data_IF_500678798799
#
_entry.id   IF_500678798799
#
_cell.length_a   1.000
_cell.length_b   1.000
_cell.length_c   1.000
_cell.angle_alpha   90.00
_cell.angle_beta   90.00
_cell.angle_gamma   90.00
#
_symmetry.space_group_name_H-M   'P 1'
#
loop_
_entity.id
_entity.type
_entity.pdbx_description
1 polymer ?
#
# COMPACT_ATOMS: atom_id res chain seq x y z
N UNK A 1 1.60 12.95 17.13
CA UNK A 1 2.86 11.61 16.54
C UNK A 1 2.05 10.89 15.45
N UNK A 2 2.71 10.59 14.23
CA UNK A 2 2.36 9.68 12.99
C UNK A 2 2.76 8.48 13.07
N UNK A 3 1.58 7.59 12.47
CA UNK A 3 1.91 6.03 12.25
C UNK A 3 1.21 5.97 11.04
N UNK A 4 2.35 5.48 10.45
CA UNK A 4 1.98 5.15 8.96
C UNK A 4 1.68 3.13 8.96
N UNK A 5 0.42 2.76 8.62
CA UNK A 5 0.31 1.44 8.42
C UNK A 5 0.03 1.12 7.65
N UNK A 6 0.74 -0.67 7.08
CA UNK A 6 0.38 -1.85 6.60
C UNK A 6 0.44 -2.72 6.77
N UNK A 7 0.18 -4.01 6.10
CA UNK A 7 0.53 -5.28 6.37
C UNK A 7 1.41 -5.55 5.48
N UNK A 8 2.52 -5.00 4.54
CA UNK A 8 3.54 -5.42 3.66
C UNK A 8 4.37 -4.35 3.75
N UNK A 9 5.30 -4.40 2.69
CA UNK A 9 6.27 -3.28 2.36
C UNK A 9 5.57 -2.05 1.33
N UNK A 10 4.33 -2.03 1.18
CA UNK A 10 3.32 -0.56 0.66
C UNK A 10 4.15 0.10 1.55
N UNK A 11 3.85 0.47 3.22
CA UNK A 11 4.18 1.21 3.50
C UNK A 11 5.50 2.21 3.40
N UNK A 12 6.59 1.31 3.27
CA UNK A 12 8.19 1.57 2.84
C UNK A 12 7.83 2.35 1.87
N UNK A 13 7.57 1.59 0.53
CA UNK A 13 7.38 2.43 -1.27
C UNK A 13 6.84 4.01 -0.53
N UNK A 14 5.35 3.86 -0.03
CA UNK A 14 4.99 5.11 0.55
C UNK A 14 6.31 6.23 1.02
N UNK A 15 6.53 5.84 2.14
CA UNK A 15 7.29 6.68 2.63
C UNK A 15 8.62 7.30 1.96
N UNK A 16 9.58 6.27 1.14
CA UNK A 16 10.43 6.77 -0.53
C UNK A 16 10.00 7.51 -0.96
N UNK A 17 8.61 7.39 -1.68
CA UNK A 17 7.91 7.92 -2.47
C UNK A 17 7.42 9.72 -2.46
N UNK A 18 7.14 9.64 -1.34
CA UNK A 18 6.52 10.67 -0.67
C UNK A 18 7.14 11.82 0.27
N UNK A 19 8.55 10.81 0.81
CA UNK A 19 9.61 11.60 1.48
C UNK A 19 9.14 12.29 2.62
N UNK A 20 8.26 11.04 3.48
CA UNK A 20 7.78 11.12 4.90
C UNK A 20 7.96 10.37 5.68
N UNK A 21 7.98 10.38 7.17
CA UNK A 21 8.49 9.47 8.46
C UNK A 21 7.83 9.46 9.48
N UNK A 22 7.53 8.63 9.90
CA UNK A 22 7.12 8.60 11.22
C UNK A 22 7.27 6.95 12.26
N UNK A 23 6.34 6.96 12.79
CA UNK A 23 5.95 5.43 12.97
C UNK A 23 5.45 4.30 12.60
N UNK A 24 6.40 3.67 11.69
CA UNK A 24 5.99 2.64 10.40
C UNK A 24 5.51 1.27 10.78
N UNK A 25 4.15 0.85 11.28
CA UNK A 25 4.17 -0.87 11.52
C UNK A 25 3.78 -1.44 10.36
N UNK A 26 4.22 -2.40 10.30
CA UNK A 26 4.18 -3.50 9.24
C UNK A 26 3.69 -4.50 9.86
N UNK A 27 2.11 -4.81 9.61
CA UNK A 27 1.20 -5.98 10.17
C UNK A 27 1.58 -6.92 9.56
N UNK A 28 2.31 -7.60 9.19
CA UNK A 28 2.93 -8.75 8.78
C UNK A 28 2.26 -9.95 8.92
N UNK A 29 1.71 -10.12 9.80
CA UNK A 29 1.44 -11.56 10.96
C UNK A 29 0.73 -12.44 9.78
N UNK A 30 -0.47 -11.82 8.79
CA UNK A 30 -1.36 -12.25 8.72
C UNK A 30 -1.55 -12.29 6.81
N UNK A 31 -0.35 -11.40 6.48
CA UNK A 31 -0.08 -11.01 5.27
C UNK A 31 -0.49 -12.02 3.99
N UNK A 32 -0.72 -11.83 3.08
CA UNK A 32 -1.59 -10.60 2.38
C UNK A 32 -3.30 -10.46 3.77
N UNK A 33 -3.28 -9.52 4.28
CA UNK A 33 -4.68 -9.23 5.21
C UNK A 33 -5.86 -9.08 4.04
N UNK A 34 -5.39 -8.71 3.26
CA UNK A 34 -6.87 -8.51 2.37
C UNK A 34 -7.02 -9.81 1.98
N UNK A 35 -6.48 -11.03 2.06
CA UNK A 35 -7.40 -12.35 1.79
C UNK A 35 -8.14 -13.57 2.87
N UNK A 36 -7.86 -12.77 4.40
CA UNK A 36 -8.15 -12.74 5.69
C UNK A 36 -9.54 -11.82 6.27
N UNK A 37 -10.81 -12.02 5.39
CA UNK A 37 -11.92 -10.57 5.69
C UNK A 37 -11.99 -11.12 7.14
N UNK A 38 -11.96 -12.40 7.85
CA UNK A 38 -12.44 -12.16 8.99
C UNK A 38 -11.24 -11.63 10.74
N UNK A 39 -10.16 -11.81 10.09
CA UNK A 39 -8.77 -11.27 11.08
C UNK A 39 -8.91 -10.15 10.40
N UNK A 40 -9.10 -8.65 9.83
CA UNK A 40 -8.69 -7.44 8.89
C UNK A 40 -8.91 -6.55 10.37
N UNK A 41 -10.59 -6.70 10.22
CA UNK A 41 -11.00 -6.10 11.53
C UNK A 41 -10.66 -6.33 12.50
N UNK A 42 -9.76 -7.79 13.29
CA UNK A 42 -9.40 -7.79 14.57
C UNK A 42 -7.66 -7.11 14.58
N UNK A 43 -7.19 -7.49 13.44
CA UNK A 43 -5.98 -6.53 13.36
C UNK A 43 -6.37 -5.21 13.43
N UNK A 44 -6.91 -4.36 12.67
CA UNK A 44 -6.74 -3.27 12.83
C UNK A 44 -7.28 -2.46 14.47
N UNK A 45 -8.48 -3.12 15.04
CA UNK A 45 -8.93 -3.08 16.17
C UNK A 45 -7.37 -3.31 17.13
N UNK A 46 -6.99 -4.04 17.09
CA UNK A 46 -5.46 -4.33 17.97
C UNK A 46 -4.47 -3.00 17.10
N UNK A 47 -4.42 -2.70 16.34
CA UNK A 47 -3.45 -1.33 16.19
C UNK A 47 -4.13 0.17 17.04
N UNK A 48 -5.54 0.21 16.27
CA UNK A 48 -6.01 1.31 17.37
C UNK A 48 -5.74 1.41 18.65
N UNK A 49 -6.17 0.30 19.18
CA UNK A 49 -6.01 0.34 21.03
C UNK A 49 -4.69 0.22 21.39
N UNK A 50 -3.38 0.08 20.85
CA UNK A 50 -2.45 0.25 21.07
C UNK A 50 -1.42 1.17 20.24
N UNK A 51 -2.04 2.26 19.40
CA UNK A 51 -1.52 3.69 18.82
C UNK A 51 -1.55 4.87 19.61
N UNK A 52 -1.34 6.12 20.27
CA UNK A 52 -2.23 7.27 20.36
C UNK A 52 -1.48 7.95 19.33
N UNK A 53 -1.91 8.43 18.54
CA UNK A 53 -1.34 9.54 17.23
C UNK A 53 -2.32 9.09 16.23
N UNK A 54 -1.89 10.28 15.25
CA UNK A 54 -2.74 9.96 13.71
C UNK A 54 -1.92 8.98 12.97
N UNK A 55 -3.41 8.35 12.28
CA UNK A 55 -2.90 7.24 11.52
C UNK A 55 -3.07 7.31 10.12
N UNK A 56 -2.02 7.14 9.17
CA UNK A 56 -1.84 6.68 7.66
C UNK A 56 -2.04 5.35 7.62
N UNK A 57 -3.14 4.98 6.80
CA UNK A 57 -3.31 3.77 6.17
C UNK A 57 -2.68 3.17 4.70
N UNK A 58 -1.76 2.92 4.76
CA UNK A 58 -1.56 2.55 2.60
C UNK A 58 -2.20 1.55 2.43
N UNK A 59 -2.45 0.55 3.27
CA UNK A 59 -3.26 -0.57 2.22
C UNK A 59 -4.66 -0.43 2.19
N UNK A 60 -5.17 -0.51 0.94
CA UNK A 60 -6.81 -0.26 0.75
C UNK A 60 -7.30 -0.79 1.57
N UNK A 61 -7.89 -2.35 1.58
CA UNK A 61 -8.17 -3.13 2.26
C UNK A 61 -8.14 -2.73 3.51
N UNK A 62 -7.34 -2.58 4.44
CA UNK A 62 -6.84 -2.37 6.05
C UNK A 62 -7.79 -1.02 5.82
N UNK A 63 -7.93 -0.33 5.41
CA UNK A 63 -7.94 1.87 5.17
C UNK A 63 -10.23 1.16 5.53
N UNK A 64 -10.81 0.26 4.63
CA UNK A 64 -11.92 0.10 4.36
C UNK A 64 -12.17 -0.23 6.55
N UNK A 65 -11.62 -0.63 7.27
CA UNK A 65 -11.88 -1.15 8.69
C UNK A 65 -11.54 -0.17 9.32
N UNK A 66 -10.42 0.66 9.44
CA UNK A 66 -10.32 1.79 10.22
C UNK A 66 -11.62 2.82 10.51
N UNK A 67 -11.54 3.78 11.43
CA UNK A 67 -12.45 4.51 11.97
C UNK A 67 -11.87 6.16 11.37
N UNK A 68 -10.60 6.04 11.69
CA UNK A 68 -10.13 7.70 12.05
C UNK A 68 -8.98 7.99 11.03
N UNK A 69 -8.64 6.70 10.26
CA UNK A 69 -7.49 6.96 10.00
C UNK A 69 -7.75 7.59 8.41
N UNK A 70 -5.81 8.17 8.39
CA UNK A 70 -5.74 9.14 6.70
C UNK A 70 -5.56 8.15 5.27
N UNK A 71 -6.76 7.77 4.82
CA UNK A 71 -6.53 6.74 3.29
C UNK A 71 -6.46 7.14 2.05
N UNK A 72 -7.02 8.42 2.06
CA UNK A 72 -7.04 8.75 0.25
C UNK A 72 -8.38 8.22 0.13
N UNK A 73 -8.90 7.29 0.46
CA UNK A 73 -10.47 6.60 -0.44
C UNK A 73 -11.41 7.33 -0.45
N UNK A 74 -11.35 8.27 0.40
CA UNK A 74 -12.67 9.51 0.23
C UNK A 74 -12.61 10.46 -1.00
N UNK A 75 -11.15 10.85 -1.14
CA UNK A 75 -10.28 11.59 -2.27
C UNK A 75 -10.78 10.83 -3.63
N UNK A 76 -10.12 9.05 -3.38
CA UNK A 76 -10.64 8.53 -4.42
C UNK A 76 -11.78 8.04 -4.84
N UNK A 77 -12.88 8.06 -4.04
CA UNK A 77 -14.34 7.46 -4.26
C UNK A 77 -14.66 9.06 -5.33
N UNK A 78 -14.87 9.93 -4.59
CA UNK A 78 -15.34 11.29 -5.39
C UNK A 78 -14.54 11.40 -6.75
N UNK A 79 -13.10 11.30 -6.68
CA UNK A 79 -12.71 11.08 -8.34
C UNK A 79 -13.56 9.63 -9.03
N UNK A 80 -13.24 8.75 -8.75
CA UNK A 80 -13.74 7.49 -9.27
C UNK A 80 -15.56 7.50 -9.82
N UNK A 81 -16.07 8.45 -9.01
CA UNK A 81 -17.69 8.92 -9.11
C UNK A 81 -17.68 9.79 -10.62
N UNK A 82 -16.83 10.61 -10.59
CA UNK A 82 -16.42 11.67 -11.31
C UNK A 82 -16.39 11.17 -13.01
N UNK A 83 -15.18 10.11 -13.00
CA UNK A 83 -14.19 9.75 -13.76
C UNK A 83 -14.16 7.79 -13.43
N UNK A 84 -14.95 6.82 -14.48
CA UNK A 84 -15.41 5.45 -14.45
C UNK A 84 -14.25 5.37 -14.84
N UNK A 85 -13.20 4.40 -14.06
CA UNK A 85 -11.80 3.66 -14.69
C UNK A 85 -11.46 2.40 -14.28
N UNK A 86 -10.30 1.57 -14.86
CA UNK A 86 -10.24 0.26 -13.98
C UNK A 86 -9.79 0.35 -12.78
N UNK A 87 -10.30 -0.33 -11.52
CA UNK A 87 -9.87 -0.29 -10.04
C UNK A 87 -7.67 -1.67 -9.75
N UNK A 88 -7.37 -1.35 -10.02
CA UNK A 88 -6.18 -2.51 -9.50
C UNK A 88 -5.84 -2.25 -7.96
N UNK A 89 -6.53 -3.20 -7.38
CA UNK A 89 -6.25 -3.32 -6.20
C UNK A 89 -6.08 -4.79 -4.99
N UNK A 90 -6.01 -4.75 -4.39
CA UNK A 90 -5.58 -6.39 -3.63
C UNK A 90 -7.12 -6.80 -3.30
N UNK A 91 -7.88 -8.31 -2.80
CA UNK A 91 -8.49 -8.55 -3.17
C UNK A 91 -9.98 -7.70 -2.68
N UNK A 92 -9.79 -7.65 -1.39
CA UNK A 92 -11.12 -7.15 -0.82
C UNK A 92 -11.74 -5.61 -0.81
N UNK A 93 -10.80 -4.72 -1.43
CA UNK A 93 -11.24 -3.53 -1.73
C UNK A 93 -11.50 -3.54 -3.58
N UNK A 94 -10.73 -4.53 -4.12
CA UNK A 94 -11.04 -4.43 -5.95
C UNK A 94 -12.33 -4.83 -5.62
N UNK A 95 -13.21 -6.23 -4.64
CA UNK A 95 -14.06 -6.73 -4.74
C UNK A 95 -15.61 -5.25 -4.12
N UNK A 96 -14.90 -4.69 -3.98
CA UNK A 96 -16.21 -3.52 -3.38
C UNK A 96 -16.33 -2.76 -3.99
N UNK A 97 -15.26 -2.33 -5.09
CA UNK A 97 -14.97 -1.24 -6.41
C UNK A 97 -15.52 -1.97 -7.59
N UNK A 98 -15.51 -3.38 -7.62
CA UNK A 98 -15.69 -4.12 -8.93
C UNK A 98 -14.08 -3.86 -9.80
N UNK A 99 -13.28 -3.84 -9.11
CA UNK A 99 -11.85 -3.82 -9.51
C UNK A 99 -10.98 -5.29 -9.54
N UNK A 100 -10.54 -5.21 -10.29
CA UNK A 100 -9.18 -6.27 -10.51
C UNK A 100 -8.30 -6.53 -9.74
N UNK A 101 -8.48 -7.76 -8.37
CA UNK A 101 -7.03 -7.82 -7.62
C UNK A 101 -6.15 -8.52 -8.20
N UNK A 102 -5.17 -7.90 -8.04
CA UNK A 102 -3.61 -7.20 -8.33
C UNK A 102 -2.38 -8.23 -7.58
N UNK A 103 -2.93 -9.04 -6.57
CA UNK A 103 -2.36 -9.34 -5.52
C UNK A 103 -1.09 -10.57 -5.98
N UNK A 104 -1.33 -11.12 -7.29
CA UNK A 104 -0.14 -11.56 -7.97
C UNK A 104 0.97 -10.86 -8.08
N UNK A 105 1.11 -9.75 -8.36
CA UNK A 105 1.82 -8.81 -9.25
C UNK A 105 2.53 -7.73 -7.81
N UNK A 106 1.68 -7.54 -6.58
CA UNK A 106 1.94 -7.00 -5.87
C UNK A 106 3.63 -8.08 -4.94
N UNK A 107 2.98 -9.62 -5.15
CA UNK A 107 3.51 -10.53 -4.35
C UNK A 107 4.90 -10.36 -5.16
N UNK A 108 5.22 -9.89 -6.14
CA UNK A 108 6.49 -10.16 -7.25
C UNK A 108 7.11 -8.99 -6.70
N UNK A 109 6.61 -7.92 -5.66
CA UNK A 109 7.50 -6.63 -5.28
C UNK A 109 7.76 -7.06 -4.37
N UNK A 110 7.44 -8.05 -3.50
CA UNK A 110 7.34 -8.29 -1.73
C UNK A 110 7.82 -9.22 -1.79
N UNK A 111 8.46 -10.42 -2.39
CA UNK A 111 9.25 -11.76 -2.93
C UNK A 111 10.36 -10.73 -3.54
N UNK A 112 10.45 -9.98 -3.54
CA UNK A 112 11.91 -9.28 -4.34
C UNK A 112 12.28 -10.18 -6.17
N UNK A 113 11.29 -10.64 -6.40
CA UNK A 113 11.48 -11.39 -8.04
C UNK A 113 10.73 -10.41 -8.51
N UNK A 114 11.40 -8.96 -9.10
CA UNK A 114 10.99 -7.63 -9.84
C UNK A 114 11.77 -7.98 -11.19
N UNK A 115 10.57 -8.50 -12.06
CA UNK A 115 10.87 -8.79 -13.26
C UNK A 115 10.38 -8.11 -14.23
N UNK A 116 10.43 -7.51 -15.19
CA UNK A 116 9.68 -5.82 -15.86
C UNK A 116 9.06 -6.74 -16.85
N UNK A 117 9.56 -8.42 -17.61
CA UNK A 117 8.81 -9.26 -18.41
C UNK A 117 7.57 -9.39 -17.97
N UNK A 118 7.29 -10.32 -16.91
CA UNK A 118 5.99 -10.72 -15.58
C UNK A 118 5.41 -9.54 -15.49
N UNK A 119 5.91 -8.40 -15.11
CA UNK A 119 5.04 -7.08 -14.55
C UNK A 119 4.35 -6.96 -16.00
N UNK A 120 4.81 -6.50 -16.80
CA UNK A 120 4.32 -6.07 -18.34
C UNK A 120 3.07 -7.08 -19.02
N UNK A 121 3.35 -8.81 -18.61
CA UNK A 121 2.29 -9.50 -19.22
C UNK A 121 1.22 -9.61 -18.09
N UNK A 122 1.26 -8.99 -16.81
CA UNK A 122 0.82 -8.88 -15.52
C UNK A 122 -0.15 -7.64 -15.87
N UNK A 123 0.50 -6.70 -16.16
CA UNK A 123 -0.02 -5.44 -16.24
C UNK A 123 -1.51 -5.38 -17.28
N UNK A 124 -0.45 -5.73 -18.65
CA UNK A 124 -1.30 -6.06 -20.01
C UNK A 124 -2.99 -6.51 -19.66
N UNK A 125 -2.52 -7.73 -18.87
CA UNK A 125 -4.20 -8.44 -18.77
C UNK A 125 -5.00 -7.50 -18.20
N UNK A 126 -4.57 -6.52 -16.56
CA UNK A 126 -4.66 -6.43 -15.60
C UNK A 126 -5.63 -4.76 -16.34
N UNK A 127 -5.08 -4.08 -17.19
CA UNK A 127 -5.44 -2.72 -17.63
C UNK A 127 -6.21 -3.19 -18.75
N UNK A 128 -5.62 -4.40 -19.68
CA UNK A 128 -6.84 -4.46 -21.25
C UNK A 128 -6.47 -2.88 -21.44
N UNK A 129 -7.96 -2.60 -21.99
CA UNK A 129 -8.37 -1.78 -23.18
C UNK A 129 -8.18 -0.49 -22.27
N UNK A 130 -8.65 -0.51 -20.91
CA UNK A 130 -8.90 1.17 -19.95
C UNK A 130 -8.04 2.49 -20.69
N UNK A 131 -8.99 3.58 -20.58
CA UNK A 131 -7.74 4.80 -20.74
C UNK A 131 -7.80 5.45 -19.21
N UNK A 132 -8.28 4.97 -18.06
CA UNK A 132 -8.04 5.26 -16.93
C UNK A 132 -7.86 4.08 -16.00
N UNK A 133 -7.16 4.22 -15.40
CA UNK A 133 -6.68 3.17 -14.30
C UNK A 133 -5.97 3.44 -12.76
N UNK A 134 -7.13 3.08 -11.88
CA UNK A 134 -6.72 3.51 -10.54
C UNK A 134 -6.13 2.42 -9.94
N UNK A 135 -4.51 2.69 -9.32
CA UNK A 135 -3.53 2.09 -8.93
C UNK A 135 -4.13 2.26 -6.95
N UNK A 136 -4.35 0.96 -6.75
CA UNK A 136 -4.45 1.37 -4.80
C UNK A 136 -4.21 0.85 -4.52
N UNK A 137 -3.61 -0.89 -4.82
CA UNK A 137 -2.73 -1.60 -3.84
C UNK A 137 -1.30 -0.77 -4.13
N UNK A 138 -1.03 -0.63 -2.94
CA UNK A 138 0.53 0.57 -2.63
C UNK A 138 1.95 -0.44 -2.90
N UNK A 139 1.99 -1.99 -2.81
CA UNK A 139 2.80 -2.80 -3.31
C UNK A 139 3.46 -2.43 -4.90
N UNK A 140 2.34 -2.09 -5.42
CA UNK A 140 2.58 -1.51 -7.44
C UNK A 140 2.92 -0.20 -7.91
N UNK A 141 2.82 0.63 -6.62
CA UNK A 141 3.61 1.81 -7.13
C UNK A 141 5.02 1.63 -6.96
N UNK A 142 6.00 0.59 -6.77
CA UNK A 142 6.89 0.43 -6.99
C UNK A 142 7.09 0.51 -8.59
N UNK A 143 6.21 0.10 -9.24
CA UNK A 143 6.17 0.43 -10.99
C UNK A 143 6.20 0.99 -11.11
N UNK A 144 5.63 2.52 -10.42
CA UNK A 144 4.91 3.56 -11.35
C UNK A 144 5.75 4.09 -12.09
N UNK A 145 7.06 4.18 -12.72
CA UNK A 145 7.92 4.85 -13.81
C UNK A 145 7.90 3.98 -14.91
N UNK A 146 7.72 2.75 -14.35
CA UNK A 146 7.19 1.63 -15.89
C UNK A 146 5.82 1.64 -16.34
N UNK A 147 4.86 2.12 -15.32
CA UNK A 147 3.88 1.91 -16.07
C UNK A 147 4.00 3.44 -17.28
N UNK A 148 3.92 4.14 -16.10
CA UNK A 148 3.88 5.39 -16.93
C UNK A 148 4.92 5.80 -18.43
N UNK A 149 5.83 4.69 -18.71
CA UNK A 149 6.65 4.81 -19.08
C UNK A 149 6.28 3.94 -20.61
N UNK A 150 5.36 2.77 -20.13
CA UNK A 150 5.16 1.54 -20.83
C UNK A 150 3.78 1.92 -21.84
N UNK A 151 3.17 2.13 -21.08
CA UNK A 151 1.14 3.10 -21.58
C UNK A 151 1.24 4.54 -21.14
N UNK A 152 1.69 4.92 -22.18
CA UNK A 152 2.01 6.68 -22.29
C UNK A 152 0.55 7.37 -22.17
N UNK A 153 -0.40 6.02 -23.21
CA UNK A 153 -1.85 6.66 -23.35
C UNK A 153 -2.83 6.12 -22.26
N UNK A 154 -2.67 5.81 -20.85
CA UNK A 154 -3.31 5.06 -19.76
C UNK A 154 -2.97 6.39 -18.93
N UNK A 155 -4.14 7.09 -18.08
CA UNK A 155 -4.30 7.58 -17.55
C UNK A 155 -3.93 7.04 -15.60
N UNK A 156 -3.07 7.35 -15.19
CA UNK A 156 -2.59 6.08 -13.92
C UNK A 156 -3.36 7.27 -12.95
N UNK A 157 -3.83 6.77 -12.06
CA UNK A 157 -4.51 7.57 -10.75
C UNK A 157 -3.71 6.71 -9.29
N UNK A 158 -3.28 7.41 -8.31
CA UNK A 158 -2.57 6.25 -7.43
C UNK A 158 -2.66 6.71 -6.22
N UNK A 159 -3.38 5.58 -5.19
CA UNK A 159 -3.50 5.74 -4.37
C UNK A 159 -2.65 6.96 -3.08
N UNK A 160 -1.38 6.62 -3.42
CA UNK A 160 -0.37 7.55 -2.90
C UNK A 160 -0.51 9.12 -3.32
N UNK A 161 -1.05 9.78 -4.22
CA UNK A 161 -1.53 10.80 -4.61
C UNK A 161 -2.44 11.31 -3.93
N UNK A 162 -3.34 10.53 -3.91
CA UNK A 162 -4.81 11.12 -2.53
C UNK A 162 -4.66 11.21 -1.27
N UNK A 163 -3.32 10.54 -1.10
CA UNK A 163 -2.71 10.13 0.51
C UNK A 163 -1.70 11.13 0.44
N UNK A 164 -1.53 11.77 -0.31
CA UNK A 164 -0.04 12.83 0.16
C UNK A 164 -1.13 14.25 -0.11
N UNK A 165 -2.29 13.88 -0.81
CA UNK A 165 -2.85 15.46 -0.40
C UNK A 165 -3.62 15.50 0.91
N UNK A 166 -4.16 14.45 1.18
CA UNK A 166 -4.88 14.50 2.75
C UNK A 166 -3.36 14.78 3.85
N UNK A 167 -2.02 14.41 4.11
CA UNK A 167 -1.36 14.49 4.65
C UNK A 167 -0.62 15.95 4.87
N UNK A 168 -0.70 17.22 3.78
CA UNK A 168 -0.34 18.19 3.74
C UNK A 168 -0.40 18.79 5.25
N UNK A 169 0.51 19.55 5.32
CA UNK A 169 0.50 19.93 6.82
C UNK A 169 0.94 19.25 8.10
N UNK A 170 0.77 17.83 8.23
CA UNK A 170 1.19 16.81 9.25
C UNK A 170 3.04 17.40 8.96
N UNK A 171 2.90 17.42 10.52
CA UNK A 171 4.73 17.20 11.02
C UNK A 171 5.36 16.01 11.03
N UNK A 172 6.31 15.23 10.04
CA UNK A 172 6.71 14.35 10.14
C UNK A 172 7.73 14.47 10.83
N UNK A 173 8.47 13.05 11.69
CA UNK A 173 9.46 12.82 12.14
C UNK A 173 10.52 11.65 11.65
N UNK A 174 11.66 11.51 12.08
CA UNK A 174 12.72 10.34 11.56
C UNK A 174 11.79 9.13 11.62
N UNK A 175 12.03 8.31 10.49
CA UNK A 175 11.32 7.01 10.84
C UNK A 175 11.59 6.02 12.06
N UNK A 176 10.58 5.26 12.54
CA UNK A 176 10.79 3.96 13.40
C UNK A 176 10.01 3.05 12.68
N UNK A 177 10.84 1.76 12.75
CA UNK A 177 9.57 0.67 12.04
C UNK A 177 9.52 -0.36 13.12
N UNK A 178 8.50 -0.63 12.87
CA UNK A 178 7.51 -1.78 13.84
C UNK A 178 7.49 -3.06 12.67
N UNK A 179 7.28 -3.89 13.18
CA UNK A 179 6.73 -5.21 12.61
C UNK A 179 6.19 -6.02 13.53
N UNK A 180 4.99 -6.85 13.20
CA UNK A 180 4.23 -8.21 14.07
C UNK A 180 4.77 -9.50 14.04
N UNK A 181 5.09 -9.82 12.71
CA UNK A 181 5.45 -11.07 12.55
C UNK A 181 6.70 -11.24 11.83
N UNK A 182 7.41 -11.87 10.94
CA UNK A 182 8.24 -11.80 10.20
C UNK A 182 9.07 -11.10 9.93
N UNK A 183 10.01 -10.68 11.00
CA UNK A 183 10.96 -9.38 11.03
C UNK A 183 12.02 -9.45 9.93
N UNK A 184 12.50 -10.85 10.10
CA UNK A 184 13.78 -10.80 9.14
C UNK A 184 13.94 -10.78 7.91
N UNK A 185 12.73 -11.47 7.43
CA UNK A 185 12.40 -11.87 5.92
C UNK A 185 11.71 -10.43 5.26
N UNK A 186 11.17 -9.53 6.08
CA UNK A 186 10.90 -7.94 5.51
C UNK A 186 11.68 -6.98 5.42
N UNK A 187 13.04 -6.92 6.49
CA UNK A 187 13.96 -6.18 6.04
C UNK A 187 14.45 -6.75 5.59
N UNK A 188 15.10 -8.09 5.39
CA UNK A 188 16.06 -8.29 3.98
C UNK A 188 15.01 -7.85 2.40
N UNK A 189 14.34 -8.42 2.72
CA UNK A 189 13.24 -8.07 0.96
C UNK A 189 13.37 -6.50 0.73
N UNK A 190 13.10 -5.90 1.90
CA UNK A 190 13.23 -4.24 1.72
C UNK A 190 14.87 -3.81 1.48
N UNK A 191 15.81 -4.34 2.13
CA UNK A 191 16.62 -3.88 1.71
C UNK A 191 17.19 -4.14 0.30
N UNK A 192 16.93 -5.27 -0.11
CA UNK A 192 17.14 -5.69 -1.82
C UNK A 192 16.18 -4.99 -2.86
N UNK A 193 15.22 -4.93 -1.89
CA UNK A 193 14.27 -3.90 -3.54
C UNK A 193 14.01 -2.41 -3.32
N UNK A 194 14.02 -1.97 -2.05
CA UNK A 194 14.04 -0.27 -2.26
C UNK A 194 15.41 0.33 -1.44
N UNK A 195 16.63 -0.41 -1.01
CA UNK A 195 17.97 -0.04 -0.82
C UNK A 195 17.56 0.37 0.65
N UNK A 196 18.93 0.99 1.30
CA UNK A 196 18.86 1.76 2.85
C UNK A 196 18.89 0.54 3.60
N UNK A 197 19.20 0.84 4.78
CA UNK A 197 19.15 0.06 6.32
C UNK A 197 18.11 -0.13 6.88
N UNK A 198 17.19 -1.38 7.11
CA UNK A 198 16.29 -1.41 7.46
C UNK A 198 15.85 -2.43 8.78
N UNK A 199 17.38 -2.96 9.29
CA UNK A 199 17.75 -3.99 10.60
C UNK A 199 17.35 -3.43 11.33
N UNK A 200 17.13 -2.15 11.24
CA UNK A 200 16.55 -1.35 13.00
C UNK A 200 14.60 -1.45 12.94
N UNK A 201 14.14 -2.47 12.05
CA UNK A 201 12.81 -2.90 12.39
C UNK A 201 12.97 -3.53 14.10
N UNK A 202 11.66 -3.43 14.65
CA UNK A 202 11.63 -3.62 16.08
C UNK A 202 9.97 -4.57 15.92
N UNK A 203 10.55 -5.56 16.66
CA UNK A 203 9.09 -6.43 16.74
C UNK A 203 8.26 -6.10 17.80
N UNK A 204 6.77 -5.98 17.58
CA UNK A 204 5.75 -5.40 18.51
C UNK A 204 5.40 -6.86 18.73
N UNK A 205 4.37 -6.97 20.36
CA UNK A 205 4.32 -7.93 21.27
C UNK A 205 2.73 -7.59 21.22
N UNK A 206 1.47 -7.14 20.33
CA UNK A 206 0.41 -7.08 20.56
C UNK A 206 -0.57 -8.22 20.42
#
# INVERSE_FOLDING_TARGET
MVYLIDDSIGALIFLNECNVGGNVIIDNMYWPLAMMPKTIKYRIDNIEKNTNGKLICTNPSMSIFFEDAITGIESFKKDFEAKEGVVLSNKIFAEKFNGVDVQVLANTVVDGNVSEYVAKNLLDSYIGDAKVVYIMEPCIHYYREFMEKFYPNVEFRFLFDYLKAEIIGLEFTKSKFYVTGNRIGLYMGAEELLGGNYSSFRRLKW
#
